data_IF_467446978459
#
_entry.id   IF_467446978459
#
_cell.length_a   1.000
_cell.length_b   1.000
_cell.length_c   1.000
_cell.angle_alpha   90.00
_cell.angle_beta   90.00
_cell.angle_gamma   90.00
#
_symmetry.space_group_name_H-M   'P 1'
#
loop_
_entity.id
_entity.type
_entity.pdbx_description
1 polymer ?
#
# COMPACT_ATOMS: atom_id res chain seq x y z
N UNK A 1 -9.78 -2.67 -1.70
CA UNK A 1 -8.65 -1.48 -1.28
C UNK A 1 -7.81 -1.99 -2.17
N UNK A 2 -7.35 -0.78 -3.11
CA UNK A 2 -6.35 -0.40 -3.33
C UNK A 2 -4.94 0.28 -2.92
N UNK A 3 -3.84 -0.43 -3.02
CA UNK A 3 -2.77 0.20 -2.67
C UNK A 3 -1.58 0.36 -3.74
N UNK A 4 -0.85 1.28 -3.34
CA UNK A 4 0.40 1.35 -4.28
C UNK A 4 1.27 1.90 -3.66
N UNK A 5 2.36 1.88 -3.99
CA UNK A 5 3.95 2.68 -2.92
C UNK A 5 5.14 3.02 -3.98
N UNK A 6 5.58 4.46 -3.87
CA UNK A 6 6.52 4.04 -5.09
C UNK A 6 7.81 5.20 -4.22
N UNK A 7 8.78 5.19 -5.40
CA UNK A 7 9.72 6.52 -4.89
C UNK A 7 10.62 7.20 -5.87
N UNK A 8 10.79 8.24 -6.20
CA UNK A 8 11.28 9.10 -6.87
C UNK A 8 13.03 8.31 -6.76
N UNK A 9 13.50 7.41 -8.00
CA UNK A 9 14.93 7.22 -6.83
C UNK A 9 14.50 6.22 -6.67
N UNK A 10 15.55 5.14 -6.32
CA UNK A 10 15.52 3.67 -6.07
C UNK A 10 16.83 3.16 -5.19
N UNK A 11 16.67 3.78 -3.93
CA UNK A 11 15.92 4.13 -3.05
C UNK A 11 15.89 6.02 -3.65
N UNK A 12 14.71 6.54 -2.87
CA UNK A 12 15.02 7.94 -2.99
C UNK A 12 13.55 8.43 -2.01
N UNK A 13 12.91 9.75 -2.34
CA UNK A 13 12.13 10.39 -2.22
C UNK A 13 10.62 9.46 -2.17
N UNK A 14 9.99 8.74 -1.17
CA UNK A 14 8.85 7.54 -1.22
C UNK A 14 7.84 8.32 -0.58
N UNK A 15 6.72 7.32 -1.26
CA UNK A 15 5.31 7.74 -0.52
C UNK A 15 4.38 6.29 -0.52
N UNK A 16 3.61 6.19 0.26
CA UNK A 16 2.51 5.32 0.18
C UNK A 16 1.43 5.37 0.39
N UNK A 17 0.48 4.91 -0.36
CA UNK A 17 -1.10 5.33 -0.42
C UNK A 17 -2.50 4.23 -0.45
N UNK A 18 -3.18 4.32 -0.32
CA UNK A 18 -4.23 3.09 0.29
C UNK A 18 -5.36 3.70 -0.10
N UNK A 19 -6.30 3.36 -0.83
CA UNK A 19 -7.55 3.64 -1.53
C UNK A 19 -8.82 2.84 -0.81
N UNK A 20 -9.25 2.72 -0.23
CA UNK A 20 -10.74 1.97 0.48
C UNK A 20 -12.07 2.67 -0.16
N UNK A 21 -12.16 1.74 -0.97
CA UNK A 21 -13.63 1.63 -1.80
C UNK A 21 -14.85 0.92 -1.17
N UNK A 22 -16.18 0.82 -1.45
CA UNK A 22 -17.34 0.53 -1.21
C UNK A 22 -17.41 -0.85 -2.41
N UNK A 23 -18.47 -1.85 -2.28
CA UNK A 23 -18.60 -2.64 -3.03
C UNK A 23 -18.84 -1.90 -4.36
N UNK A 24 -19.92 -0.89 -4.29
CA UNK A 24 -20.53 -0.27 -5.84
C UNK A 24 -19.29 0.31 -6.41
N UNK A 25 -18.16 1.24 -5.43
CA UNK A 25 -16.47 1.91 -6.22
C UNK A 25 -16.68 2.95 -5.75
N UNK A 26 -17.46 3.21 -4.93
CA UNK A 26 -17.63 4.75 -4.05
C UNK A 26 -16.53 4.70 -2.96
N UNK A 27 -15.65 5.86 -2.90
CA UNK A 27 -14.87 6.39 -2.01
C UNK A 27 -15.33 6.04 -0.20
N UNK A 28 -14.48 5.35 0.22
CA UNK A 28 -15.01 5.49 1.59
C UNK A 28 -13.50 6.12 2.36
N UNK A 29 -12.45 5.62 2.02
CA UNK A 29 -10.79 6.87 2.51
C UNK A 29 -9.69 6.71 1.93
N UNK A 30 -8.98 7.41 2.10
CA UNK A 30 -7.79 7.81 1.00
C UNK A 30 -6.55 8.15 2.56
N UNK A 31 -5.95 6.64 2.52
CA UNK A 31 -4.62 7.47 3.41
C UNK A 31 -3.23 7.71 2.54
N UNK A 32 -2.57 8.33 2.67
CA UNK A 32 -1.17 8.64 2.73
C UNK A 32 -0.35 8.86 2.95
N UNK A 33 0.87 8.41 2.90
CA UNK A 33 2.05 8.87 4.11
C UNK A 33 3.46 8.90 2.54
N UNK A 34 4.15 9.69 3.60
CA UNK A 34 5.46 10.41 3.29
C UNK A 34 6.38 9.74 3.49
N UNK A 35 7.54 9.04 3.35
CA UNK A 35 8.31 7.92 4.11
C UNK A 35 9.29 8.32 4.37
N UNK A 36 10.06 9.86 3.54
CA UNK A 36 11.38 10.71 3.53
C UNK A 36 12.19 9.41 1.95
N UNK A 37 13.27 9.03 2.63
CA UNK A 37 14.20 8.14 1.46
C UNK A 37 13.75 7.02 1.71
N UNK A 38 13.18 5.88 1.30
CA UNK A 38 12.59 4.64 0.73
C UNK A 38 12.85 4.27 -0.59
N UNK A 39 13.08 2.67 -0.26
CA UNK A 39 13.32 1.72 -1.48
C UNK A 39 11.22 1.79 -2.02
N UNK A 40 11.20 1.49 -3.27
CA UNK A 40 9.92 1.17 -3.91
C UNK A 40 9.06 -0.22 -3.56
N UNK A 41 10.22 -1.55 -2.48
CA UNK A 41 9.43 -2.25 -1.94
C UNK A 41 8.95 -2.01 -0.59
N UNK A 42 9.56 -1.02 0.01
CA UNK A 42 9.45 -0.89 1.36
C UNK A 42 8.03 0.22 1.32
N UNK A 43 8.21 1.06 0.13
CA UNK A 43 7.00 2.32 0.10
C UNK A 43 5.68 0.89 -0.49
N UNK A 44 5.61 -0.17 -1.32
CA UNK A 44 4.81 -0.81 -1.43
C UNK A 44 4.09 -1.91 -0.48
N UNK A 45 4.91 -2.41 0.75
CA UNK A 45 4.49 -2.89 1.72
C UNK A 45 4.30 -1.76 3.32
N UNK A 46 4.64 -0.81 2.80
CA UNK A 46 3.84 -0.14 3.91
C UNK A 46 2.44 0.54 3.25
N UNK A 47 2.23 0.81 2.10
CA UNK A 47 0.97 0.91 1.89
C UNK A 47 -0.17 -0.38 1.98
N UNK A 48 0.26 -1.70 1.60
CA UNK A 48 -0.63 -2.20 2.45
C UNK A 48 -0.77 -2.29 3.77
N UNK A 49 0.07 -2.27 4.61
CA UNK A 49 0.35 -1.86 6.03
C UNK A 49 -0.91 -0.79 6.44
N UNK A 50 -0.77 0.10 5.94
CA UNK A 50 -1.63 1.30 6.03
C UNK A 50 -3.08 1.12 5.75
N UNK A 51 -3.21 0.62 4.36
CA UNK A 51 -4.39 -0.03 4.15
C UNK A 51 -5.29 -0.52 5.12
N UNK A 52 -4.41 -2.28 5.18
CA UNK A 52 -5.05 -2.83 6.35
C UNK A 52 -5.49 -2.63 7.62
N UNK A 53 -4.80 -1.39 8.40
CA UNK A 53 -4.83 -1.01 9.52
C UNK A 53 -6.25 0.33 9.41
N UNK A 54 -6.25 0.44 8.19
CA UNK A 54 -7.27 2.31 8.06
C UNK A 54 -8.77 0.59 7.92
N UNK A 55 -8.86 -0.17 7.24
CA UNK A 55 -10.05 -1.06 7.16
C UNK A 55 -9.94 -1.94 8.39
N UNK A 56 -8.83 -2.43 9.08
CA UNK A 56 -9.78 -2.95 10.32
C UNK A 56 -9.87 -2.29 11.18
N UNK A 57 -9.67 -0.73 11.57
CA UNK A 57 -10.06 -0.19 12.24
C UNK A 57 -12.11 0.55 11.97
N UNK A 58 -11.99 0.69 10.42
CA UNK A 58 -13.81 0.98 9.89
C UNK A 58 -14.29 -0.82 10.54
N UNK A 59 -13.76 -1.78 11.48
CA UNK A 59 -14.74 -3.16 11.61
C UNK A 59 -14.96 -3.55 10.10
N UNK A 60 -14.21 -3.65 9.23
CA UNK A 60 -14.57 -4.54 7.63
C UNK A 60 -14.04 -5.75 7.66
N UNK A 61 -15.11 -6.91 7.66
CA UNK A 61 -14.70 -7.71 7.92
C UNK A 61 -14.44 -8.64 6.57
N UNK A 62 -14.56 -8.54 5.61
CA UNK A 62 -14.36 -8.60 4.21
C UNK A 62 -13.90 -7.93 3.21
N UNK A 63 -12.21 -8.44 2.42
CA UNK A 63 -11.91 -7.00 2.21
C UNK A 63 -11.08 -8.03 0.72
N UNK A 64 -11.28 -7.46 -0.34
CA UNK A 64 -10.68 -7.54 -1.45
C UNK A 64 -9.38 -6.38 -1.79
N UNK A 65 -8.07 -7.17 -2.11
CA UNK A 65 -6.99 -6.02 -1.80
C UNK A 65 -6.50 -6.57 -3.52
N UNK A 66 -5.85 -5.24 -4.08
CA UNK A 66 -5.29 -4.81 -5.29
C UNK A 66 -4.11 -3.82 -5.05
N UNK A 67 -3.47 -4.96 -5.99
CA UNK A 67 -1.60 -4.27 -5.45
C UNK A 67 -1.24 -4.31 -7.28
N UNK A 68 -0.48 -3.71 -7.52
CA UNK A 68 0.51 -3.71 -8.78
C UNK A 68 1.62 -4.07 -8.63
N UNK A 69 2.36 -4.63 -7.42
CA UNK A 69 3.27 -5.02 -7.30
C UNK A 69 3.20 -6.85 -7.63
N UNK A 70 3.16 -7.67 -8.39
CA UNK A 70 3.43 -9.26 -8.58
C UNK A 70 3.74 -9.32 -7.33
N UNK A 71 5.44 -9.05 -7.21
CA UNK A 71 6.90 -9.50 -6.10
C UNK A 71 5.89 -9.06 -4.71
N UNK A 72 5.14 -8.31 -4.47
CA UNK A 72 4.25 -8.18 -3.23
C UNK A 72 3.10 -9.46 -2.77
N UNK A 73 2.40 -9.57 -3.89
CA UNK A 73 1.30 -9.93 -3.88
C UNK A 73 1.63 -11.96 -3.90
N UNK A 74 2.80 -12.38 -4.25
CA UNK A 74 3.66 -13.98 -4.34
C UNK A 74 4.16 -13.92 -2.83
N UNK A 75 4.90 -12.82 -2.77
CA UNK A 75 5.41 -13.13 -1.08
C UNK A 75 4.71 -13.22 -0.08
N UNK A 76 2.88 -11.83 -0.37
CA UNK A 76 2.10 -12.62 0.55
C UNK A 76 1.47 -13.91 0.57
N UNK A 77 1.56 -14.08 -0.71
CA UNK A 77 0.92 -15.77 -0.54
C UNK A 77 1.82 -17.01 -0.81
N UNK A 78 2.98 -16.65 0.30
CA UNK A 78 4.04 -17.31 0.06
C UNK A 78 4.54 -18.04 -0.67
N UNK A 79 4.61 -17.89 -1.79
CA UNK A 79 5.48 -18.23 -3.31
C UNK A 79 6.65 -17.94 -3.19
N UNK A 80 7.11 -16.22 -2.82
CA UNK A 80 8.12 -15.75 -2.25
C UNK A 80 8.49 -15.50 -1.14
N UNK A 81 10.21 -15.80 -0.60
CA UNK A 81 10.45 -15.65 0.74
C UNK A 81 10.56 -13.75 0.59
N UNK A 82 10.23 -12.95 2.34
CA UNK A 82 10.37 -11.85 2.41
C UNK A 82 12.24 -11.78 3.15
N UNK A 83 13.15 -11.69 2.21
CA UNK A 83 14.37 -11.83 2.76
C UNK A 83 15.03 -11.05 3.46
N UNK A 84 14.59 -9.84 2.79
CA UNK A 84 15.18 -8.50 3.29
C UNK A 84 14.55 -8.25 4.75
N UNK A 85 15.62 -8.06 5.50
CA UNK A 85 15.74 -7.17 6.82
C UNK A 85 14.63 -6.20 7.13
N UNK A 86 14.66 -5.38 6.51
CA UNK A 86 13.92 -4.07 6.45
C UNK A 86 12.14 -4.22 6.18
N UNK A 87 12.29 -5.12 5.48
CA UNK A 87 10.59 -5.69 5.03
C UNK A 87 10.22 -6.56 5.91
N UNK A 88 11.00 -7.23 6.85
CA UNK A 88 10.35 -8.60 7.49
C UNK A 88 9.39 -7.86 8.59
N UNK A 89 9.27 -6.65 9.32
CA UNK A 89 8.81 -5.89 10.16
C UNK A 89 7.32 -6.15 9.71
N UNK A 90 7.51 -5.23 8.10
CA UNK A 90 6.30 -4.63 7.51
C UNK A 90 5.34 -6.25 7.39
N UNK A 91 6.23 -7.28 6.98
CA UNK A 91 5.71 -8.31 6.42
C UNK A 91 4.89 -8.70 7.37
N UNK A 92 5.63 -9.07 8.33
CA UNK A 92 4.96 -9.46 10.08
C UNK A 92 3.88 -8.39 10.73
N UNK A 93 3.83 -7.28 10.32
CA UNK A 93 2.61 -6.55 10.31
C UNK A 93 1.58 -6.66 9.68
N UNK A 94 1.57 -6.72 8.45
CA UNK A 94 0.48 -7.26 7.29
C UNK A 94 0.16 -8.22 7.75
N UNK A 95 0.94 -9.37 7.89
CA UNK A 95 0.06 -10.80 8.20
C UNK A 95 -0.66 -11.10 9.39
N UNK A 96 -0.12 -10.49 10.59
CA UNK A 96 -0.85 -10.17 11.86
C UNK A 96 -2.47 -9.08 11.76
N UNK A 97 -2.09 -8.39 10.57
CA UNK A 97 -3.92 -7.56 10.47
C UNK A 97 -4.83 -8.76 9.53
N UNK A 98 -4.16 -9.12 8.27
CA UNK A 98 -4.47 -10.29 7.96
C UNK A 98 -5.25 -10.63 8.65
N UNK A 99 -5.59 -11.49 10.33
CA UNK A 99 -6.20 -12.01 10.93
C UNK A 99 -7.25 -12.01 11.32
N UNK A 100 -7.16 -10.06 11.43
CA UNK A 100 -8.14 -9.34 11.63
C UNK A 100 -9.73 -9.66 10.64
N UNK A 101 -9.60 -10.20 9.34
CA UNK A 101 -10.50 -10.12 8.12
C UNK A 101 -11.26 -11.47 8.69
N UNK A 102 -12.39 -11.50 8.29
CA UNK A 102 -13.37 -13.02 8.02
C UNK A 102 -12.69 -13.18 6.36
N UNK A 103 -12.84 -12.66 5.73
CA UNK A 103 -12.69 -12.83 4.37
C UNK A 103 -11.72 -11.82 3.79
N UNK A 104 -10.85 -12.91 3.22
CA UNK A 104 -9.66 -11.58 2.68
C UNK A 104 -9.19 -12.03 0.86
N UNK A 105 -9.27 -11.73 -0.34
CA UNK A 105 -8.92 -11.74 -1.63
C UNK A 105 -8.11 -11.22 -1.97
N UNK A 106 -6.27 -11.58 -2.24
CA UNK A 106 -5.64 -10.73 -2.99
C UNK A 106 -5.21 -10.58 -4.46
N UNK A 107 -5.59 -9.74 -5.00
CA UNK A 107 -5.11 -9.97 -6.45
C UNK A 107 -4.40 -8.84 -7.06
N UNK A 108 -3.19 -9.36 -8.17
CA UNK A 108 -2.19 -8.74 -8.77
C UNK A 108 -3.43 -7.96 -9.83
N UNK A 109 -2.94 -6.90 -9.83
CA UNK A 109 -3.73 -5.99 -10.96
C UNK A 109 -2.70 -5.04 -11.88
N UNK A 110 -3.09 -5.01 -13.16
CA UNK A 110 -2.28 -4.41 -13.87
C UNK A 110 -1.74 -2.51 -13.47
N UNK A 111 -0.84 -1.87 -13.64
CA UNK A 111 -0.65 -0.93 -13.42
C UNK A 111 -1.39 0.21 -13.61
N UNK A 112 -2.39 0.23 -14.75
CA UNK A 112 -3.23 1.10 -15.00
C UNK A 112 -4.79 1.01 -14.60
N UNK A 113 -4.84 -0.43 -13.71
CA UNK A 113 -6.12 -0.18 -12.70
C UNK A 113 -5.94 -0.02 -11.35
N UNK A 114 -4.61 0.80 -11.48
CA UNK A 114 -4.41 1.12 -9.80
C UNK A 114 -4.31 2.49 -9.57
N UNK A 115 -4.81 3.00 -10.75
CA UNK A 115 -4.84 4.73 -10.61
C UNK A 115 -5.13 5.45 -9.19
N UNK A 116 -5.73 4.88 -8.85
CA UNK A 116 -6.29 6.02 -7.60
C UNK A 116 -5.23 6.17 -6.50
N UNK A 117 -4.83 4.88 -6.16
CA UNK A 117 -3.54 4.94 -5.42
C UNK A 117 -2.09 5.35 -6.02
N UNK A 118 -1.73 5.38 -7.30
CA UNK A 118 -1.41 5.75 -7.81
C UNK A 118 -1.47 7.51 -8.03
N UNK A 119 -2.08 7.87 -8.33
CA UNK A 119 -2.47 9.28 -8.27
C UNK A 119 -1.98 10.07 -6.75
N UNK A 120 -2.72 9.33 -5.93
CA UNK A 120 -2.61 9.93 -4.42
C UNK A 120 -0.61 9.73 -4.31
N UNK A 121 -0.20 8.48 -4.31
CA UNK A 121 0.83 8.36 -4.41
C UNK A 121 1.92 9.45 -4.66
N UNK A 122 1.58 9.90 -6.07
CA UNK A 122 2.03 11.24 -6.41
C UNK A 122 1.75 12.18 -6.20
N UNK A 123 0.36 12.77 -5.85
CA UNK A 123 0.23 13.80 -5.12
C UNK A 123 1.21 13.98 -3.72
N UNK A 124 1.46 12.90 -2.77
CA UNK A 124 2.07 13.12 -1.87
C UNK A 124 3.43 13.72 -2.25
N UNK A 125 4.33 12.96 -3.11
CA UNK A 125 5.30 13.06 -2.92
C UNK A 125 5.14 14.45 -3.50
N UNK A 126 4.53 15.10 -4.96
CA UNK A 126 4.42 16.43 -4.72
C UNK A 126 4.59 17.49 -4.05
N UNK A 127 3.87 17.12 -2.99
CA UNK A 127 3.41 18.02 -1.86
C UNK A 127 4.46 18.34 -1.00
N UNK A 128 5.11 17.12 -0.72
CA UNK A 128 6.47 16.81 -0.27
C UNK A 128 7.58 17.64 -1.18
N UNK A 129 7.73 18.13 -2.52
CA UNK A 129 8.96 18.05 -3.11
C UNK A 129 8.66 19.90 -3.56
N UNK A 130 7.79 20.19 -2.86
CA UNK A 130 7.41 22.00 -3.05
C UNK A 130 7.87 22.54 -1.97
N UNK A 131 8.61 23.97 -2.71
CA UNK A 131 9.83 24.24 -1.48
C UNK A 131 9.04 25.20 -0.35
N UNK A 132 9.81 25.34 0.73
CA UNK A 132 8.78 26.17 1.40
C UNK A 132 8.37 27.56 1.12
N UNK A 133 6.74 27.68 1.80
CA UNK A 133 6.55 29.28 1.30
C UNK A 133 7.16 30.04 1.78
N UNK A 134 8.00 31.05 1.75
CA UNK A 134 8.64 32.27 3.03
C UNK A 134 7.54 33.23 3.04
#
# INVERSE_FOLDING_TARGET
MFADGGSRGNPGPAASAAVLLEPGGELMEEVGAYLGVATNNVAEWTALVLGLEAAAKRGIRSLAIRLDSELVVKQLGGEYRVKHSGLQPLYARARRLLRDFAEVEIRHVPRKQNTLADALVNRVLDQEARPPVT
#
